data_IF_495523846921
#
_entry.id   IF_495523846921
#
_cell.length_a   1.000
_cell.length_b   1.000
_cell.length_c   1.000
_cell.angle_alpha   90.00
_cell.angle_beta   90.00
_cell.angle_gamma   90.00
#
_symmetry.space_group_name_H-M   'P 1'
#
loop_
_entity.id
_entity.type
_entity.pdbx_description
1 polymer ?
#
# COMPACT_ATOMS: atom_id res chain seq x y z
N UNK A 1 24.07 0.08 19.65
CA UNK A 1 24.80 -0.63 18.96
C UNK A 1 23.63 -1.48 18.28
N UNK A 2 22.74 -1.81 17.71
CA UNK A 2 21.35 -2.23 17.49
C UNK A 2 22.31 -3.69 16.78
N UNK A 3 22.17 -4.97 17.14
CA UNK A 3 22.65 -6.31 16.56
C UNK A 3 21.48 -6.22 15.20
N UNK A 4 22.11 -5.99 13.53
CA UNK A 4 20.78 -6.48 12.47
C UNK A 4 21.02 -7.98 12.91
N UNK A 5 19.82 -8.45 13.40
CA UNK A 5 19.98 -10.24 13.39
C UNK A 5 19.17 -10.63 12.39
N UNK A 6 19.81 -10.99 11.63
CA UNK A 6 19.75 -11.62 10.41
C UNK A 6 18.79 -12.99 10.86
N UNK A 7 17.46 -12.77 10.77
CA UNK A 7 16.70 -13.69 10.07
C UNK A 7 16.59 -13.91 8.41
N UNK A 8 17.45 -14.68 7.84
CA UNK A 8 17.90 -14.32 6.56
C UNK A 8 16.62 -14.74 5.45
N UNK A 9 15.47 -14.47 5.87
CA UNK A 9 14.67 -15.24 5.09
C UNK A 9 13.30 -14.25 5.74
N UNK A 10 12.94 -12.63 5.66
CA UNK A 10 11.96 -12.01 5.67
C UNK A 10 12.33 -10.70 5.43
N UNK A 11 11.27 -9.61 5.05
CA UNK A 11 11.42 -8.55 4.85
C UNK A 11 12.25 -7.94 5.75
N UNK A 12 13.02 -6.83 6.11
CA UNK A 12 13.97 -5.75 7.02
C UNK A 12 12.33 -5.27 7.93
N UNK A 13 12.76 -5.51 9.13
CA UNK A 13 11.70 -5.05 10.37
C UNK A 13 12.42 -3.44 10.40
N UNK A 14 11.61 -2.43 10.66
CA UNK A 14 11.81 -1.33 11.60
C UNK A 14 10.30 -0.89 12.76
N UNK A 15 10.91 -0.75 13.71
CA UNK A 15 10.25 -0.41 14.54
C UNK A 15 9.95 0.98 15.14
N UNK A 16 8.82 1.91 14.69
CA UNK A 16 8.20 3.14 14.66
C UNK A 16 7.16 3.51 16.06
N UNK A 17 7.04 2.09 16.69
CA UNK A 17 6.60 2.46 17.99
C UNK A 17 6.95 3.21 18.72
N UNK A 18 6.33 4.13 19.31
CA UNK A 18 7.00 5.27 20.43
C UNK A 18 7.65 6.73 19.42
N UNK A 19 7.41 6.58 18.17
CA UNK A 19 8.40 7.24 17.08
C UNK A 19 7.32 8.55 17.18
N UNK A 20 6.88 9.67 17.53
CA UNK A 20 6.41 11.09 17.14
C UNK A 20 7.30 11.90 16.18
N UNK A 21 6.83 12.18 15.47
CA UNK A 21 7.61 12.80 14.09
C UNK A 21 7.61 14.49 14.58
N UNK A 22 6.73 15.08 15.80
CA UNK A 22 7.09 16.41 16.43
C UNK A 22 8.05 15.85 17.06
N UNK A 23 8.46 15.35 17.64
CA UNK A 23 9.54 15.46 18.98
C UNK A 23 10.70 14.66 18.20
N UNK A 24 10.78 13.37 17.30
CA UNK A 24 11.90 12.57 16.86
C UNK A 24 12.36 13.36 15.61
N UNK A 25 12.42 14.23 15.37
CA UNK A 25 13.11 14.81 13.71
C UNK A 25 14.65 15.32 14.62
N UNK A 26 15.60 14.81 13.82
CA UNK A 26 17.10 14.77 13.95
C UNK A 26 17.22 13.92 14.96
N UNK A 27 16.71 13.26 16.35
CA UNK A 27 17.28 11.90 17.01
C UNK A 27 18.04 11.26 16.16
N UNK A 28 18.83 10.89 17.02
CA UNK A 28 19.20 9.37 17.05
C UNK A 28 18.45 8.09 16.37
N UNK A 29 17.16 8.11 16.63
CA UNK A 29 16.45 7.21 17.48
C UNK A 29 15.85 7.12 15.72
N UNK A 30 15.21 8.59 14.67
CA UNK A 30 14.72 8.66 13.79
C UNK A 30 16.10 8.75 12.39
N UNK A 31 16.88 8.92 12.80
CA UNK A 31 18.32 8.83 12.15
C UNK A 31 18.24 7.37 11.50
N UNK A 32 18.58 6.15 12.80
CA UNK A 32 18.57 4.67 12.58
C UNK A 32 17.15 4.61 11.75
N UNK A 33 16.00 4.83 12.52
CA UNK A 33 14.59 4.04 11.92
C UNK A 33 14.78 4.28 10.29
N UNK A 34 14.75 5.35 9.66
CA UNK A 34 15.19 6.37 8.17
C UNK A 34 16.44 5.74 7.52
N UNK A 35 17.55 4.80 8.01
CA UNK A 35 18.60 4.36 6.99
C UNK A 35 18.12 2.46 7.19
N UNK A 36 17.21 2.30 7.78
CA UNK A 36 16.75 0.69 7.73
C UNK A 36 15.22 1.38 6.40
N UNK A 37 14.83 2.32 6.71
CA UNK A 37 13.35 2.13 5.99
C UNK A 37 14.19 2.64 4.34
N UNK A 38 15.22 2.94 4.17
CA UNK A 38 16.03 3.80 3.12
C UNK A 38 17.01 2.23 2.56
N UNK A 39 17.31 1.50 3.27
CA UNK A 39 17.92 0.41 3.22
C UNK A 39 16.53 -0.58 2.52
N UNK A 40 15.73 -1.23 3.32
CA UNK A 40 14.62 -1.93 2.84
C UNK A 40 14.19 -1.88 1.68
N UNK A 41 14.19 -0.28 1.17
CA UNK A 41 13.27 0.54 -0.03
C UNK A 41 13.96 -0.11 -1.35
N UNK A 42 15.46 0.40 -1.10
CA UNK A 42 16.89 0.17 -2.04
C UNK A 42 16.64 -1.24 -2.23
N UNK A 43 16.56 -1.95 -1.47
CA UNK A 43 17.27 -3.46 -1.55
C UNK A 43 15.91 -4.34 -1.85
N UNK A 44 14.57 -4.64 -1.27
CA UNK A 44 13.37 -5.22 -0.84
C UNK A 44 12.47 -4.47 -1.69
N UNK A 45 12.37 -3.46 -2.04
CA UNK A 45 11.06 -2.35 -1.94
C UNK A 45 10.39 -2.51 -1.22
N UNK A 46 10.10 -3.15 0.31
CA UNK A 46 9.16 -3.09 1.02
C UNK A 46 9.85 -3.06 2.47
N UNK A 47 8.91 -3.67 3.80
CA UNK A 47 9.57 -3.90 5.03
C UNK A 47 8.59 -4.28 5.89
N UNK A 48 8.77 -4.54 6.83
CA UNK A 48 7.70 -4.95 8.22
C UNK A 48 7.64 -3.62 8.96
N UNK A 49 6.59 -3.09 9.20
CA UNK A 49 6.69 -2.18 10.24
C UNK A 49 5.98 -2.40 11.44
N UNK A 50 6.56 -2.20 12.65
CA UNK A 50 5.64 -2.13 14.13
C UNK A 50 5.18 -0.69 14.72
N UNK A 51 3.94 -0.43 14.67
CA UNK A 51 3.40 0.61 14.97
C UNK A 51 2.21 0.39 15.81
N UNK A 52 2.48 0.83 17.32
CA UNK A 52 1.30 0.37 18.15
C UNK A 52 -0.16 1.61 17.94
N UNK A 53 -0.17 2.55 17.32
CA UNK A 53 -1.37 3.21 17.81
C UNK A 53 -2.04 2.87 16.97
N UNK A 54 -1.91 1.78 16.21
CA UNK A 54 -3.40 0.66 15.78
C UNK A 54 -3.40 -0.65 16.46
N UNK A 55 -4.13 -0.58 17.80
CA UNK A 55 -3.83 -1.25 18.61
C UNK A 55 -4.71 -2.53 18.38
N UNK A 56 -4.88 -3.81 18.56
CA UNK A 56 -5.34 -5.35 18.76
C UNK A 56 -7.00 -4.75 18.50
N UNK A 57 -7.59 -3.99 19.19
CA UNK A 57 -9.20 -3.60 19.23
C UNK A 57 -9.85 -3.16 17.98
N UNK A 58 -8.76 -1.85 17.40
CA UNK A 58 -8.84 -1.60 15.98
C UNK A 58 -8.84 -2.32 15.06
N UNK A 59 -7.56 -3.62 15.48
CA UNK A 59 -7.36 -4.05 14.11
C UNK A 59 -8.30 -5.51 14.15
N UNK A 60 -9.01 -5.43 15.03
CA UNK A 60 -10.34 -6.45 14.90
C UNK A 60 -11.53 -5.92 14.82
N UNK A 61 -11.96 -4.58 15.28
CA UNK A 61 -13.14 -4.37 14.90
C UNK A 61 -13.01 -3.66 13.10
N UNK A 62 -11.78 -3.54 12.40
CA UNK A 62 -11.83 -3.59 10.90
C UNK A 62 -11.68 -4.74 10.67
N UNK A 63 -10.78 -5.85 10.93
CA UNK A 63 -10.71 -7.00 9.78
C UNK A 63 -11.35 -8.32 10.75
N UNK A 64 -11.89 -8.84 11.62
CA UNK A 64 -12.90 -9.65 12.48
C UNK A 64 -14.28 -9.00 11.97
N UNK A 65 -14.51 -8.19 12.26
CA UNK A 65 -16.13 -7.20 12.24
C UNK A 65 -16.65 -6.80 11.32
N UNK A 66 -16.26 -5.52 10.68
CA UNK A 66 -16.59 -4.87 9.95
C UNK A 66 -16.28 -4.89 8.26
N UNK A 67 -14.82 -5.36 8.01
CA UNK A 67 -14.54 -5.77 6.59
C UNK A 67 -15.12 -7.13 6.25
N UNK A 68 -15.40 -8.43 6.85
CA UNK A 68 -16.16 -9.25 6.71
C UNK A 68 -17.59 -8.93 6.61
N UNK A 69 -18.25 -8.27 7.65
CA UNK A 69 -19.56 -7.92 7.73
C UNK A 69 -19.94 -6.77 6.45
N UNK A 70 -18.74 -5.94 5.68
CA UNK A 70 -18.95 -5.68 4.28
C UNK A 70 -19.21 -6.10 3.45
N UNK A 71 -18.19 -7.17 3.37
CA UNK A 71 -18.35 -8.00 2.18
C UNK A 71 -19.40 -8.73 2.11
N UNK A 72 -20.62 -8.94 2.73
CA UNK A 72 -22.06 -9.60 2.80
C UNK A 72 -22.89 -8.78 2.30
N UNK A 73 -22.80 -7.86 2.05
CA UNK A 73 -24.10 -6.76 1.05
C UNK A 73 -24.34 -6.75 -0.01
N UNK A 74 -25.46 -6.60 -0.33
CA UNK A 74 -25.67 -7.06 -1.33
C UNK A 74 -25.24 -5.60 -2.51
N UNK A 75 -25.41 -4.16 -1.84
CA UNK A 75 -24.73 -2.93 -2.31
C UNK A 75 -23.02 -3.22 -2.90
N UNK A 76 -22.54 -4.12 -2.45
CA UNK A 76 -21.01 -4.36 -2.65
C UNK A 76 -21.17 -4.77 -4.20
N UNK A 77 -22.22 -5.63 -4.97
CA UNK A 77 -22.32 -5.38 -6.45
C UNK A 77 -22.46 -4.43 -6.97
N UNK A 78 -23.32 -3.10 -6.56
CA UNK A 78 -23.46 -1.19 -7.14
C UNK A 78 -21.81 -0.57 -6.76
N UNK A 79 -21.11 -1.10 -5.76
CA UNK A 79 -20.01 0.00 -5.46
C UNK A 79 -18.77 -1.15 -6.41
N UNK A 80 -19.27 -1.93 -7.10
CA UNK A 80 -18.59 -2.64 -8.43
C UNK A 80 -18.65 -2.31 -9.94
N UNK A 81 -20.14 -1.33 -9.51
CA UNK A 81 -20.08 -1.18 -11.48
C UNK A 81 -19.32 0.21 -11.74
N UNK A 82 -18.17 0.33 -12.38
CA UNK A 82 -17.09 1.48 -12.81
C UNK A 82 -18.29 2.87 -12.96
N UNK A 83 -19.33 2.71 -13.83
CA UNK A 83 -20.79 3.58 -14.15
C UNK A 83 -21.20 4.33 -13.27
N UNK A 84 -20.95 3.51 -12.19
CA UNK A 84 -21.91 4.34 -10.48
C UNK A 84 -20.72 5.11 -9.71
N UNK A 85 -19.32 5.08 -10.13
CA UNK A 85 -18.39 5.48 -9.35
C UNK A 85 -17.45 6.42 -9.55
N UNK A 86 -17.82 7.31 -9.94
CA UNK A 86 -17.45 8.41 -10.79
C UNK A 86 -16.75 9.19 -9.63
N UNK A 87 -16.76 9.25 -8.26
CA UNK A 87 -16.28 10.30 -6.73
C UNK A 87 -15.79 9.63 -6.18
N UNK A 88 -16.13 8.08 -5.79
CA UNK A 88 -15.84 7.45 -4.59
C UNK A 88 -14.91 6.41 -4.41
N UNK A 89 -14.22 5.94 -5.73
CA UNK A 89 -13.01 4.68 -5.45
C UNK A 89 -13.47 3.05 -6.89
N UNK A 90 -12.31 2.94 -7.41
CA UNK A 90 -12.38 1.98 -8.30
C UNK A 90 -12.49 0.28 -7.52
N UNK A 91 -13.29 0.15 -8.54
CA UNK A 91 -13.31 -1.54 -8.09
C UNK A 91 -12.37 -1.95 -8.63
N UNK A 92 -11.81 -3.06 -8.28
CA UNK A 92 -10.92 -4.27 -9.27
C UNK A 92 -11.60 -5.31 -8.48
N UNK A 93 -12.56 -5.47 -9.56
CA UNK A 93 -12.94 -6.95 -9.93
C UNK A 93 -12.77 -7.56 -11.45
N UNK A 94 -12.01 -8.40 -11.79
CA UNK A 94 -12.18 -9.38 -12.95
C UNK A 94 -12.85 -10.21 -12.38
N UNK A 95 -14.10 -10.31 -13.63
CA UNK A 95 -15.22 -11.50 -13.08
C UNK A 95 -13.71 -13.12 -13.21
N UNK A 96 -14.02 -14.00 -12.44
CA UNK A 96 -13.20 -14.96 -12.20
C UNK A 96 -12.13 -15.20 -11.56
N UNK A 97 -11.71 -13.89 -10.88
CA UNK A 97 -10.41 -13.74 -9.80
C UNK A 97 -10.87 -14.36 -8.82
N UNK A 98 -10.21 -14.97 -7.96
CA UNK A 98 -10.14 -15.53 -6.74
C UNK A 98 -9.99 -14.19 -5.55
N UNK A 99 -10.62 -13.00 -5.82
CA UNK A 99 -10.16 -11.88 -4.50
C UNK A 99 -11.48 -10.81 -4.93
N UNK A 100 -12.10 -10.42 -3.82
CA UNK A 100 -12.85 -9.35 -4.58
C UNK A 100 -12.44 -7.97 -3.37
N UNK A 101 -11.91 -6.97 -4.37
CA UNK A 101 -11.25 -5.53 -3.31
C UNK A 101 -12.42 -4.44 -3.88
N UNK A 102 -12.64 -3.60 -2.65
CA UNK A 102 -12.86 -2.41 -2.85
C UNK A 102 -12.54 -1.18 -1.98
N UNK A 103 -12.65 -0.11 -3.20
CA UNK A 103 -11.66 1.30 -3.21
C UNK A 103 -12.23 2.68 -1.97
N UNK A 104 -12.04 3.14 -1.21
CA UNK A 104 -12.46 4.25 -0.61
C UNK A 104 -11.33 5.19 -0.85
N UNK A 105 -11.60 6.37 -2.00
CA UNK A 105 -10.91 7.33 -1.94
C UNK A 105 -10.95 8.12 -0.74
N UNK A 106 -9.85 9.23 -0.61
CA UNK A 106 -9.90 10.09 0.58
C UNK A 106 -10.71 9.90 1.60
N UNK A 107 -10.35 8.31 2.54
CA UNK A 107 -10.79 7.43 3.69
C UNK A 107 -10.62 8.74 5.21
N UNK A 108 -9.84 9.82 5.11
CA UNK A 108 -9.99 10.91 5.58
C UNK A 108 -10.88 11.83 5.51
N UNK A 109 -11.94 12.28 4.52
CA UNK A 109 -13.11 12.83 4.73
C UNK A 109 -14.49 12.65 4.75
N UNK A 110 -15.15 13.11 5.87
CA UNK A 110 -16.05 12.66 6.72
C UNK A 110 -17.31 12.12 5.82
N UNK A 111 -17.50 13.07 4.81
CA UNK A 111 -18.18 13.52 3.65
C UNK A 111 -18.28 12.37 2.73
N UNK A 112 -17.00 11.92 2.64
CA UNK A 112 -16.80 10.56 1.62
C UNK A 112 -17.07 9.31 2.17
N UNK A 113 -16.80 9.04 3.46
CA UNK A 113 -16.71 7.90 4.05
C UNK A 113 -18.15 7.94 4.62
N UNK A 114 -19.10 8.78 4.58
CA UNK A 114 -20.93 8.97 4.94
C UNK A 114 -21.12 8.20 3.61
N UNK A 115 -20.99 8.94 2.91
CA UNK A 115 -21.89 8.37 1.28
C UNK A 115 -21.36 7.09 0.74
N UNK A 116 -20.49 6.84 1.15
CA UNK A 116 -19.86 5.46 1.35
C UNK A 116 -20.59 4.38 2.03
N UNK A 117 -20.53 4.76 2.94
CA UNK A 117 -21.53 3.77 4.36
C UNK A 117 -22.99 3.59 3.83
N UNK A 118 -23.44 5.55 3.39
CA UNK A 118 -25.04 4.95 2.80
C UNK A 118 -24.92 4.31 1.77
N UNK A 119 -24.49 4.54 1.11
CA UNK A 119 -24.57 2.75 -0.47
C UNK A 119 -24.37 1.55 0.44
N UNK A 120 -23.43 1.26 1.13
CA UNK A 120 -23.63 -0.25 1.89
C UNK A 120 -24.56 -0.30 2.73
N UNK A 121 -24.65 0.58 3.71
CA UNK A 121 -25.63 0.58 4.73
C UNK A 121 -26.80 1.18 5.00
N UNK A 122 -28.02 1.95 4.48
CA UNK A 122 -28.87 2.86 3.87
C UNK A 122 -29.84 3.43 5.26
N UNK A 123 -29.61 2.18 6.22
CA UNK A 123 -30.05 2.71 7.58
C UNK A 123 -29.13 3.45 8.27
N UNK A 124 -27.36 3.62 7.81
CA UNK A 124 -26.68 4.50 8.58
C UNK A 124 -25.90 3.20 9.07
N UNK A 125 -24.73 3.55 9.09
CA UNK A 125 -23.63 2.58 9.86
C UNK A 125 -22.37 3.87 10.61
N UNK A 126 -22.81 3.79 12.07
CA UNK A 126 -21.78 5.02 12.67
C UNK A 126 -20.51 4.18 13.20
N UNK A 127 -20.87 3.21 13.08
CA UNK A 127 -19.33 1.84 13.60
C UNK A 127 -18.71 1.71 12.46
N UNK A 128 -18.54 1.81 11.05
CA UNK A 128 -18.01 1.57 9.77
C UNK A 128 -17.57 3.20 9.71
N UNK A 129 -18.35 4.18 9.91
CA UNK A 129 -17.62 5.64 9.71
C UNK A 129 -16.61 5.67 10.95
N UNK A 130 -16.55 5.16 12.12
CA UNK A 130 -16.39 5.80 13.09
C UNK A 130 -15.04 4.61 12.94
N UNK A 131 -14.58 3.39 12.86
CA UNK A 131 -13.75 2.94 12.37
C UNK A 131 -12.98 2.94 11.42
N UNK A 132 -13.25 3.25 10.29
CA UNK A 132 -12.81 3.98 9.09
C UNK A 132 -11.63 5.18 9.21
N UNK A 133 -12.32 6.22 10.09
CA UNK A 133 -11.91 7.29 10.16
C UNK A 133 -10.84 7.14 11.38
N UNK A 134 -11.23 6.69 12.53
CA UNK A 134 -9.76 6.42 13.27
C UNK A 134 -8.89 5.39 12.78
N UNK A 135 -9.14 4.52 11.96
CA UNK A 135 -8.00 3.59 11.34
C UNK A 135 -7.21 4.36 10.54
N UNK A 136 -7.59 5.40 9.43
CA UNK A 136 -7.21 5.89 8.00
C UNK A 136 -6.41 7.23 8.67
N UNK A 137 -6.84 7.95 9.65
CA UNK A 137 -5.60 8.41 10.49
C UNK A 137 -4.35 7.97 10.74
N UNK A 138 -4.61 7.06 11.46
CA UNK A 138 -3.38 6.35 11.98
C UNK A 138 -2.32 5.60 10.82
N UNK A 139 -3.26 5.46 9.74
CA UNK A 139 -2.13 5.16 8.43
C UNK A 139 -1.76 6.50 7.83
N UNK A 140 -2.66 7.39 7.76
CA UNK A 140 -2.40 8.80 7.50
C UNK A 140 -0.69 9.27 8.05
N UNK A 141 -1.10 9.12 9.19
CA UNK A 141 0.46 9.39 10.38
C UNK A 141 1.53 8.91 9.86
N UNK A 142 1.46 6.89 9.83
CA UNK A 142 2.32 6.05 9.65
C UNK A 142 2.93 6.53 7.93
N UNK A 143 2.48 6.99 7.24
CA UNK A 143 2.52 6.99 5.98
C UNK A 143 3.37 8.25 5.48
N UNK A 144 2.85 9.29 6.49
CA UNK A 144 3.92 10.52 6.12
C UNK A 144 5.06 10.07 6.69
N UNK A 145 4.95 9.55 7.74
CA UNK A 145 6.85 9.24 8.46
C UNK A 145 7.26 8.54 7.44
N UNK A 146 7.11 7.72 6.77
CA UNK A 146 7.58 6.80 5.74
C UNK A 146 7.88 8.14 4.77
N UNK A 147 6.90 8.70 4.14
CA UNK A 147 7.46 9.60 3.16
C UNK A 147 8.45 10.50 3.54
N UNK A 148 8.47 11.14 4.78
CA UNK A 148 9.41 12.07 5.25
C UNK A 148 10.52 11.29 5.30
N UNK A 149 10.66 9.97 6.16
CA UNK A 149 12.42 9.31 6.04
C UNK A 149 12.67 8.99 4.91
N UNK A 150 12.22 8.69 3.79
CA UNK A 150 12.61 8.65 2.13
C UNK A 150 13.18 9.59 1.45
N UNK A 151 12.48 10.84 1.76
CA UNK A 151 12.95 11.85 1.39
C UNK A 151 13.77 12.57 1.81
N UNK A 152 14.09 12.69 2.78
CA UNK A 152 15.16 13.17 3.61
C UNK A 152 16.75 11.75 3.75
N UNK A 153 16.12 10.42 3.20
CA UNK A 153 17.76 9.33 2.85
C UNK A 153 18.05 10.14 1.46
N UNK A 154 17.32 10.94 0.85
CA UNK A 154 17.77 10.94 -0.86
C UNK A 154 18.13 12.48 -0.81
N UNK A 155 18.34 13.23 0.29
CA UNK A 155 18.33 14.34 0.34
C UNK A 155 17.44 15.37 -0.17
N UNK A 156 16.31 15.39 0.15
CA UNK A 156 14.86 16.20 -0.89
C UNK A 156 14.24 16.29 0.07
N UNK A 157 14.48 16.69 1.91
CA UNK A 157 13.39 17.10 2.87
C UNK A 157 12.79 18.35 2.39
N UNK A 158 13.34 19.16 1.71
CA UNK A 158 12.78 20.22 1.41
C UNK A 158 11.50 19.86 -0.11
N UNK A 159 11.46 19.07 0.10
CA UNK A 159 9.98 18.50 -1.19
C UNK A 159 9.06 18.18 -0.70
N UNK A 160 9.09 17.59 0.75
CA UNK A 160 8.65 17.08 1.98
C UNK A 160 6.75 17.63 1.50
N UNK A 161 7.05 18.84 2.03
CA UNK A 161 5.78 19.39 1.77
C UNK A 161 4.52 19.33 0.81
N UNK A 162 6.05 19.69 -0.55
CA UNK A 162 4.93 19.65 -1.81
C UNK A 162 4.58 18.47 -2.39
N UNK A 163 5.59 17.41 -1.96
CA UNK A 163 5.03 16.23 -2.34
C UNK A 163 4.16 15.45 -1.24
N UNK A 164 3.67 15.81 -0.42
CA UNK A 164 2.76 14.96 0.42
C UNK A 164 1.18 15.76 0.30
N UNK A 165 0.98 17.15 0.05
CA UNK A 165 0.15 17.68 -0.95
C UNK A 165 0.12 17.17 -2.12
N UNK A 166 0.74 16.82 -2.91
CA UNK A 166 0.61 16.34 -3.99
C UNK A 166 -0.34 14.75 -4.65
N UNK A 167 -0.34 14.05 -3.08
CA UNK A 167 -0.96 12.94 -2.66
C UNK A 167 -1.90 12.63 -2.68
N UNK A 168 -2.92 11.90 -2.70
CA UNK A 168 -4.18 11.39 -2.36
C UNK A 168 -4.34 10.04 -1.45
N UNK A 169 -4.66 9.91 -0.71
CA UNK A 169 -5.29 8.77 0.58
C UNK A 169 -6.03 7.82 -0.26
N UNK A 170 -5.94 6.23 -0.51
CA UNK A 170 -6.94 5.73 -0.65
C UNK A 170 -7.22 4.60 0.61
N UNK A 171 -7.74 3.62 0.64
CA UNK A 171 -8.03 2.36 1.36
C UNK A 171 -8.99 1.65 0.68
N UNK A 172 -8.22 -0.16 0.73
CA UNK A 172 -8.59 -1.09 0.09
C UNK A 172 -9.17 -1.92 0.94
N UNK A 173 -10.47 -2.20 0.61
CA UNK A 173 -11.00 -3.60 1.59
C UNK A 173 -10.74 -4.80 0.89
N UNK A 174 -10.18 -5.75 1.18
CA UNK A 174 -9.57 -7.11 -0.05
C UNK A 174 -10.57 -8.23 0.76
N UNK A 175 -10.91 -9.19 0.09
CA UNK A 175 -11.64 -10.49 0.47
C UNK A 175 -10.91 -11.62 -0.74
N UNK A 176 -9.88 -12.08 -0.18
CA UNK A 176 -9.55 -12.77 -1.10
C UNK A 176 -9.94 -14.91 -0.42
N UNK A 177 -10.13 -14.98 -1.44
CA UNK A 177 -10.87 -16.64 -1.09
C UNK A 177 -9.98 -18.17 -2.11
N UNK A 178 -9.98 -19.11 -1.75
CA UNK A 178 -9.19 -19.69 -2.46
C UNK A 178 -10.09 -20.01 -3.81
N UNK A 179 -9.74 -20.40 -4.88
CA UNK A 179 -10.25 -20.99 -6.36
C UNK A 179 -10.57 -22.53 -5.88
N UNK A 180 -11.81 -22.82 -6.20
CA UNK A 180 -12.03 -23.68 -6.32
C UNK A 180 -12.28 -24.86 -7.12
N UNK A 181 -11.77 -24.09 -8.45
CA UNK A 181 -11.62 -24.70 -9.44
C UNK A 181 -9.83 -25.23 -9.86
N UNK A 182 -9.19 -24.55 -9.37
CA UNK A 182 -7.79 -24.83 -9.36
C UNK A 182 -7.29 -25.64 -8.54
N UNK A 183 -6.44 -26.37 -9.46
CA UNK A 183 -5.99 -28.42 -9.18
C UNK A 183 -4.85 -27.80 -8.55
N UNK A 184 -4.23 -26.78 -7.57
CA UNK A 184 -3.03 -26.86 -7.46
C UNK A 184 -2.33 -26.10 -7.38
N UNK A 185 -3.01 -24.56 -7.61
CA UNK A 185 -2.30 -23.19 -7.68
C UNK A 185 -3.10 -22.81 -6.02
N UNK A 186 -2.48 -22.11 -5.30
CA UNK A 186 -3.21 -21.41 -4.23
C UNK A 186 -2.82 -19.73 -4.64
N UNK A 187 -3.03 -19.39 -5.35
CA UNK A 187 -2.73 -17.74 -5.96
C UNK A 187 -3.99 -17.03 -5.89
N UNK A 188 -4.39 -16.55 -4.66
CA UNK A 188 -5.18 -16.03 -5.11
C UNK A 188 -5.03 -14.44 -5.04
N UNK A 189 -4.37 -13.88 -5.15
CA UNK A 189 -3.86 -12.47 -6.34
C UNK A 189 -2.53 -12.92 -7.01
N UNK A 190 -2.61 -12.81 -8.49
CA UNK A 190 -1.48 -12.97 -9.41
C UNK A 190 -0.09 -12.15 -9.27
N UNK A 191 0.79 -12.32 -9.21
CA UNK A 191 2.24 -11.11 -9.50
C UNK A 191 2.26 -10.11 -9.84
N UNK A 192 2.51 -8.80 -9.38
CA UNK A 192 2.23 -7.49 -10.15
C UNK A 192 2.71 -6.87 -9.02
N UNK A 193 3.49 -5.34 -9.62
CA UNK A 193 3.74 -4.74 -8.86
C UNK A 193 2.22 -3.29 -8.25
N UNK A 194 2.24 -2.68 -7.44
CA UNK A 194 1.51 -1.54 -6.81
C UNK A 194 2.00 -0.31 -8.42
N UNK A 195 0.88 -0.34 -7.98
CA UNK A 195 0.82 1.35 -9.32
C UNK A 195 0.61 2.58 -8.01
N UNK A 196 0.73 2.56 -6.93
CA UNK A 196 1.19 3.51 -6.22
C UNK A 196 2.21 4.23 -5.93
N UNK A 197 2.52 5.33 -4.49
CA UNK A 197 3.66 5.50 -4.20
C UNK A 197 4.05 4.62 -3.18
N UNK A 198 3.25 4.67 -2.32
CA UNK A 198 3.68 3.61 -0.82
C UNK A 198 2.14 2.79 -0.76
N UNK A 199 2.04 1.30 -0.26
CA UNK A 199 0.85 1.26 0.32
C UNK A 199 1.52 0.16 1.47
N UNK A 200 0.39 0.42 2.73
CA UNK A 200 0.66 0.05 3.41
C UNK A 200 -0.64 -1.11 4.04
N UNK A 201 0.28 -2.37 4.09
CA UNK A 201 -1.07 -3.82 4.30
C UNK A 201 -0.95 -4.10 5.76
N UNK A 202 -2.57 -4.16 5.82
CA UNK A 202 -2.90 -4.22 7.35
C UNK A 202 -3.50 -5.83 7.09
N UNK A 203 -2.72 -6.69 7.50
CA UNK A 203 -3.37 -8.21 7.36
C UNK A 203 -4.17 -9.05 8.82
N UNK A 204 -5.12 -9.44 8.51
CA UNK A 204 -5.64 -10.23 9.74
C UNK A 204 -5.05 -11.58 10.42
N UNK A 205 -3.78 -11.70 10.26
CA UNK A 205 -2.86 -12.36 10.87
C UNK A 205 -3.00 -13.76 10.30
N UNK A 206 -3.28 -13.97 8.81
CA UNK A 206 -3.45 -14.51 8.32
C UNK A 206 -2.81 -14.68 7.11
N UNK A 207 -1.50 -15.44 6.75
CA UNK A 207 -0.31 -15.08 6.08
C UNK A 207 -1.12 -15.61 4.56
N UNK A 208 0.34 -14.94 3.66
CA UNK A 208 -0.44 -15.68 2.52
C UNK A 208 0.26 -13.99 1.34
N UNK A 209 0.62 -13.06 1.97
CA UNK A 209 1.54 -11.89 0.91
C UNK A 209 2.89 -12.42 0.56
N UNK A 210 3.50 -13.13 -0.24
CA UNK A 210 4.95 -12.66 -0.81
C UNK A 210 5.29 -11.94 -1.63
N UNK A 211 6.23 -11.60 -1.32
CA UNK A 211 7.32 -10.56 -1.77
C UNK A 211 8.29 -11.06 -3.11
N UNK A 212 8.45 -11.02 -4.51
CA UNK A 212 9.68 -11.70 -4.76
C UNK A 212 11.06 -11.23 -4.23
N UNK A 213 11.88 -12.01 -4.28
CA UNK A 213 13.39 -11.85 -4.07
C UNK A 213 13.91 -10.59 -5.21
N UNK A 214 15.20 -9.86 -4.69
CA UNK A 214 15.62 -9.25 -6.51
C UNK A 214 15.97 -9.86 -7.75
N UNK A 215 16.83 -10.61 -7.30
CA UNK A 215 17.16 -11.60 -8.04
C UNK A 215 15.77 -12.49 -9.12
N UNK A 216 14.57 -12.49 -8.78
CA UNK A 216 13.52 -12.78 -8.95
C UNK A 216 13.49 -14.73 -8.83
N UNK A 217 14.44 -15.45 -8.01
CA UNK A 217 14.24 -16.63 -7.89
C UNK A 217 13.42 -17.02 -6.90
N UNK A 218 13.65 -16.25 -5.73
CA UNK A 218 12.59 -16.48 -4.49
C UNK A 218 11.50 -15.48 -3.93
N UNK A 219 10.74 -16.14 -2.78
CA UNK A 219 9.76 -15.68 -2.51
C UNK A 219 10.01 -15.30 -1.08
N UNK A 220 10.03 -14.28 -0.92
CA UNK A 220 9.78 -13.72 0.80
C UNK A 220 8.00 -13.96 1.17
N UNK A 221 8.11 -14.33 2.22
CA UNK A 221 6.68 -14.11 3.16
C UNK A 221 6.54 -13.43 4.19
N UNK A 222 6.08 -12.22 3.64
CA UNK A 222 5.31 -11.17 4.50
C UNK A 222 4.27 -11.60 5.79
N UNK A 223 5.27 -12.90 6.57
CA UNK A 223 4.33 -12.79 7.41
C UNK A 223 4.03 -12.18 8.67
N UNK A 224 2.37 -11.91 9.09
CA UNK A 224 1.89 -11.43 9.95
C UNK A 224 2.73 -11.16 11.08
N UNK A 225 3.08 -10.12 12.00
CA UNK A 225 3.77 -10.11 13.08
C UNK A 225 2.38 -9.00 13.77
N UNK A 226 2.49 -9.49 15.24
CA UNK A 226 1.25 -8.66 16.03
C UNK A 226 1.77 -7.09 16.42
N UNK A 227 0.67 -5.94 15.89
CA UNK A 227 1.14 -4.86 15.80
C UNK A 227 1.74 -3.92 14.24
N UNK A 228 2.10 -4.96 13.40
CA UNK A 228 2.74 -4.83 12.18
C UNK A 228 2.20 -4.28 11.31
N UNK A 229 2.74 -4.11 10.24
CA UNK A 229 2.08 -3.67 8.78
C UNK A 229 3.25 -4.12 7.58
N UNK A 230 3.25 -4.82 6.75
CA UNK A 230 3.84 -4.32 5.49
C UNK A 230 3.96 -3.68 4.55
N UNK A 231 4.69 -2.49 4.64
CA UNK A 231 4.92 -1.56 3.09
C UNK A 231 5.50 -1.90 2.53
N UNK A 232 4.98 -1.57 1.20
CA UNK A 232 5.43 -1.39 -0.56
C UNK A 232 5.65 -0.22 -0.77
N UNK A 233 6.35 -0.15 -1.63
CA UNK A 233 6.72 1.13 -2.51
C UNK A 233 6.42 0.37 -4.21
N UNK A 234 5.46 1.66 -4.82
CA UNK A 234 5.16 1.16 -6.06
C UNK A 234 5.66 2.23 -7.08
N UNK A 235 4.75 1.28 -8.42
CA UNK A 235 6.01 2.01 -9.62
C UNK A 235 6.06 3.49 -10.09
N UNK A 236 4.85 3.79 -9.49
CA UNK A 236 4.90 5.71 -9.38
C UNK A 236 6.03 6.45 -8.27
N UNK A 237 6.25 5.44 -7.25
CA UNK A 237 7.71 6.47 -6.42
C UNK A 237 8.78 5.51 -7.01
N UNK A 238 9.21 4.82 -7.57
CA UNK A 238 10.10 4.07 -8.41
C UNK A 238 10.15 5.05 -9.42
N UNK A 239 9.60 5.40 -10.66
CA UNK A 239 9.12 6.43 -11.32
C UNK A 239 10.00 7.42 -10.89
N UNK A 240 9.45 8.20 -9.68
CA UNK A 240 9.61 9.67 -9.02
C UNK A 240 11.05 9.73 -8.62
N UNK A 241 11.23 8.35 -7.63
CA UNK A 241 12.85 8.71 -7.47
C UNK A 241 14.08 8.22 -8.43
N UNK A 242 13.50 8.33 -9.72
CA UNK A 242 14.52 7.41 -10.84
C UNK A 242 15.20 6.02 -10.53
N UNK A 243 14.36 5.21 -10.01
CA UNK A 243 14.93 3.93 -9.86
C UNK A 243 15.54 3.82 -8.34
N UNK A 244 15.45 4.93 -7.55
CA UNK A 244 16.09 4.87 -5.77
C UNK A 244 15.43 3.74 -5.04
N UNK A 245 14.08 4.02 -5.40
CA UNK A 245 13.21 2.76 -4.74
C UNK A 245 12.66 2.09 -5.42
N UNK A 246 12.37 0.70 -5.53
CA UNK A 246 12.24 -0.17 -5.70
C UNK A 246 10.64 -0.46 -5.72
N UNK A 247 10.00 -0.80 -7.00
CA UNK A 247 8.63 -1.14 -6.83
C UNK A 247 8.63 -2.86 -6.85
N UNK A 248 8.23 -3.64 -5.69
CA UNK A 248 8.46 -5.07 -5.84
C UNK A 248 7.56 -5.78 -6.53
N UNK A 249 7.81 -7.13 -7.32
CA UNK A 249 6.95 -8.00 -7.77
C UNK A 249 5.86 -8.58 -6.05
N UNK A 250 5.33 -8.39 -6.14
CA UNK A 250 4.33 -9.30 -4.65
C UNK A 250 2.96 -9.77 -5.07
N UNK A 251 2.81 -11.14 -4.68
CA UNK A 251 1.69 -11.86 -5.03
C UNK A 251 0.59 -12.27 -3.48
N UNK A 252 -0.30 -12.96 -3.53
CA UNK A 252 -1.13 -13.34 -2.69
C UNK A 252 -1.53 -14.90 -2.82
N UNK A 253 -1.17 -15.76 -1.63
CA UNK A 253 -1.26 -17.18 -1.76
C UNK A 253 -2.05 -17.72 -0.76
N UNK A 254 -3.09 -18.46 -1.06
CA UNK A 254 -3.35 -19.12 0.17
C UNK A 254 -3.17 -20.85 0.02
N UNK A 255 -2.32 -20.94 1.46
CA UNK A 255 -2.40 -22.21 1.77
C UNK A 255 -3.47 -22.68 2.44
N UNK A 256 -3.51 -23.97 2.60
CA UNK A 256 -4.45 -25.24 3.55
C UNK A 256 -4.16 -24.78 4.81
N UNK A 257 -5.15 -24.66 6.08
CA UNK A 257 -6.51 -24.61 5.83
C UNK A 257 -7.26 -23.24 5.47
N UNK A 258 -6.77 -22.32 4.50
CA UNK A 258 -7.15 -21.02 4.41
C UNK A 258 -8.21 -20.87 3.71
N UNK A 259 -9.30 -20.78 3.78
CA UNK A 259 -10.65 -20.59 2.76
C UNK A 259 -10.55 -19.27 2.68
N UNK A 260 -10.37 -18.24 3.54
CA UNK A 260 -10.52 -16.99 3.28
C UNK A 260 -9.78 -16.01 3.64
N UNK A 261 -9.61 -15.20 3.48
CA UNK A 261 -8.29 -14.26 4.32
C UNK A 261 -8.81 -12.53 3.88
N UNK A 262 -9.18 -11.77 5.24
CA UNK A 262 -8.93 -10.16 4.77
C UNK A 262 -7.87 -9.47 5.03
N UNK A 263 -7.94 -8.29 3.81
CA UNK A 263 -6.92 -7.55 4.09
C UNK A 263 -7.02 -5.69 3.68
N UNK A 264 -6.53 -4.84 4.84
CA UNK A 264 -7.17 -3.82 4.42
C UNK A 264 -5.78 -3.20 3.69
N UNK A 265 -5.52 -2.39 2.72
CA UNK A 265 -4.51 -1.54 2.09
C UNK A 265 -4.85 0.16 2.06
N UNK A 266 -4.00 0.77 2.82
CA UNK A 266 -3.71 1.91 2.49
C UNK A 266 -2.89 2.80 1.80
N UNK A 267 -2.97 3.27 0.86
CA UNK A 267 -2.43 3.80 0.04
C UNK A 267 -2.05 5.58 -0.59
N UNK A 268 -1.37 5.78 -0.87
CA UNK A 268 -1.03 7.15 -1.63
C UNK A 268 -0.97 7.02 -3.24
N UNK A 269 -1.59 7.87 -4.04
CA UNK A 269 -1.34 7.86 -5.71
C UNK A 269 -1.13 9.21 -5.93
N UNK A 270 -0.75 10.26 -6.53
CA UNK A 270 -0.89 10.96 -7.43
C UNK A 270 -2.66 11.62 -7.13
N UNK A 271 -2.21 13.16 -6.78
CA UNK A 271 -3.67 13.71 -7.14
C UNK A 271 -3.93 13.80 -8.79
N UNK A 272 -5.51 14.01 -9.18
CA UNK A 272 -5.92 14.21 -10.16
C UNK A 272 -5.28 16.00 -10.64
N UNK A 273 -5.12 16.80 -9.67
CA UNK A 273 -4.39 18.31 -9.93
C UNK A 273 -2.91 18.09 -10.27
N UNK A 274 -1.93 17.21 -9.52
CA UNK A 274 -0.69 17.05 -9.85
C UNK A 274 -0.49 15.45 -10.47
N UNK A 275 -0.83 14.97 -11.40
CA UNK A 275 -1.04 13.25 -12.21
C UNK A 275 0.71 13.38 -12.94
N UNK A 276 0.89 14.61 -12.87
CA UNK A 276 2.66 14.31 -13.67
C UNK A 276 3.69 13.72 -12.86
N UNK A 277 3.98 12.68 -13.11
CA UNK A 277 5.09 12.10 -12.55
C UNK A 277 6.38 12.06 -13.42
N UNK A 278 7.25 13.25 -12.92
CA UNK A 278 8.86 13.33 -13.09
C UNK A 278 9.98 13.29 -12.15
N UNK A 279 10.88 12.12 -11.71
CA UNK A 279 11.95 12.80 -10.76
C UNK A 279 12.22 14.11 -11.02
N UNK A 280 12.92 14.20 -9.60
CA UNK A 280 13.52 15.62 -8.88
C UNK A 280 14.71 15.59 -9.78
N UNK A 281 15.09 16.86 -9.84
CA UNK A 281 16.42 17.11 -11.18
C UNK A 281 17.71 16.64 -10.12
N UNK A 282 17.48 17.06 -8.74
CA UNK A 282 18.23 16.12 -7.66
C UNK A 282 18.93 14.65 -7.34
N UNK A 283 17.91 14.03 -8.14
CA UNK A 283 18.25 12.16 -8.33
C UNK A 283 18.38 12.25 -9.77
N UNK A 284 18.47 13.68 -11.20
CA UNK A 284 19.11 13.07 -12.19
C UNK A 284 20.53 13.66 -12.79
N UNK A 285 21.87 12.73 -12.77
CA UNK A 285 22.41 13.63 -12.99
C UNK A 285 23.59 12.64 -13.63
N UNK A 286 25.19 12.94 -14.45
CA UNK A 286 25.64 12.06 -15.04
C UNK A 286 26.07 10.82 -14.83
N UNK A 287 25.93 10.54 -13.56
CA UNK A 287 26.04 8.85 -12.94
C UNK A 287 24.70 8.25 -12.60
N UNK A 288 24.03 8.89 -12.70
CA UNK A 288 22.25 8.58 -12.85
C UNK A 288 21.48 9.30 -13.89
N UNK A 289 21.94 9.01 -15.23
CA UNK A 289 20.47 9.56 -15.82
C UNK A 289 19.26 9.18 -15.83
N UNK A 290 18.30 10.16 -16.14
CA UNK A 290 16.79 9.31 -16.67
C UNK A 290 16.64 8.39 -16.85
N UNK A 291 15.93 7.43 -15.94
CA UNK A 291 14.95 6.31 -16.22
C UNK A 291 13.64 5.96 -16.93
N UNK A 292 13.27 6.97 -16.31
CA UNK A 292 12.02 7.57 -16.43
C UNK A 292 11.50 8.67 -17.62
N UNK A 293 10.94 8.57 -18.70
CA UNK A 293 10.49 9.89 -19.21
C UNK A 293 9.35 10.17 -18.19
N UNK A 294 9.06 11.81 -18.25
CA UNK A 294 7.84 12.49 -17.44
C UNK A 294 7.14 11.58 -18.05
N UNK A 295 5.33 11.43 -17.13
CA UNK A 295 4.22 10.53 -18.01
C UNK A 295 3.06 10.90 -17.13
N UNK A 296 1.86 11.42 -17.21
CA UNK A 296 0.85 11.06 -16.61
C UNK A 296 0.28 9.85 -16.19
N UNK A 297 0.40 9.80 -14.54
CA UNK A 297 -0.04 8.52 -13.56
C UNK A 297 -1.33 8.12 -14.52
N UNK A 298 -2.60 8.80 -14.31
CA UNK A 298 -4.05 7.53 -14.40
C UNK A 298 -3.79 7.53 -16.24
N UNK A 299 -3.01 8.25 -17.05
CA UNK A 299 -2.81 7.82 -18.84
C UNK A 299 -2.39 6.20 -18.30
N UNK A 300 -1.37 5.98 -17.52
CA UNK A 300 -0.49 4.99 -17.12
C UNK A 300 -0.92 3.90 -16.85
N UNK A 301 -1.42 4.27 -15.37
CA UNK A 301 -2.78 2.84 -15.01
C UNK A 301 -3.81 2.56 -15.74
N UNK A 302 -4.64 3.09 -16.39
CA UNK A 302 -5.11 2.75 -17.93
C UNK A 302 -5.01 1.41 -18.69
N UNK A 303 -3.25 1.97 -19.29
CA UNK A 303 -2.95 0.94 -20.17
C UNK A 303 -1.91 0.57 -19.63
N UNK A 304 -1.75 0.31 -18.30
CA UNK A 304 -0.59 -0.46 -17.80
C UNK A 304 -0.41 -2.08 -18.17
N UNK A 305 -1.43 -2.99 -18.07
CA UNK A 305 -1.21 -4.03 -18.82
C UNK A 305 -1.35 -4.58 -19.94
N UNK A 306 -1.50 -3.60 -21.02
CA UNK A 306 -1.03 -3.13 -22.74
C UNK A 306 0.64 -3.32 -22.69
N UNK A 307 1.15 -2.82 -21.67
CA UNK A 307 2.80 -2.26 -21.82
C UNK A 307 3.68 -3.53 -20.97
N UNK A 308 3.19 -4.15 -20.13
CA UNK A 308 3.90 -5.25 -19.61
C UNK A 308 4.46 -4.76 -18.16
N UNK A 309 5.47 -3.38 -18.86
CA UNK A 309 6.05 -2.40 -17.79
C UNK A 309 5.95 -0.84 -17.58
N UNK A 310 6.49 -0.67 -16.27
CA UNK A 310 6.67 0.84 -16.85
C UNK A 310 7.50 1.30 -17.27
N UNK A 311 9.02 0.58 -17.54
CA UNK A 311 10.21 1.69 -18.21
C UNK A 311 9.15 0.73 -19.98
N UNK A 312 8.60 0.25 -20.04
CA UNK A 312 8.58 0.10 -22.04
C UNK A 312 7.46 1.36 -21.99
N UNK A 313 6.20 1.40 -21.08
CA UNK A 313 5.26 2.73 -21.72
C UNK A 313 6.37 4.27 -21.45
N UNK A 314 6.87 4.55 -20.47
CA UNK A 314 8.29 5.62 -20.49
C UNK A 314 8.50 5.70 -21.54
N UNK A 315 8.95 4.26 -22.25
CA UNK A 315 10.10 4.43 -23.93
C UNK A 315 11.27 4.91 -22.60
N UNK A 316 12.50 3.47 -22.26
CA UNK A 316 13.61 3.89 -22.48
C UNK A 316 14.42 3.90 -23.65
#
# INVERSE_FOLDING_TARGET
>A
MGSLGGNSNGLPMVDLSRLDPKCALGTKAWAAARSIVAHALQNYGGFEVVYDCVGTELRNELLGQLVPEMFTKPAVRVLSDERQLATHGVWFMRDGLPFVALQLARPNCVDVVQEYADILWPEGNDFFCNTVKKYAGQMEELIQMIHRMILESLGLENHYDSHTKSLVNSMRFLKYYKDSSDNGSSIALSSHQDSTFISIVCQHNVEGLEVQTLDGDEWIHATPVANSFTVLAGEAFMAWTNGRIRAPIHQVKLTEPIEKRYAVVFSTTPSFANDMINAPKELVDAQNPLLFKPFKYYDYVNVKEDYGSLKAYCGA
#
